data_IF_522621182686
#
_entry.id   IF_522621182686
#
_cell.length_a   1.000
_cell.length_b   1.000
_cell.length_c   1.000
_cell.angle_alpha   90.00
_cell.angle_beta   90.00
_cell.angle_gamma   90.00
#
_symmetry.space_group_name_H-M   'P 1'
#
loop_
_entity.id
_entity.type
_entity.pdbx_description
1 polymer ?
#
# COMPACT_ATOMS: atom_id res chain seq x y z
N UNK A 1 -2.99 -1.39 -4.95
CA UNK A 1 -1.57 -1.44 -5.47
C UNK A 1 -0.81 -2.80 -4.75
N UNK A 2 -0.47 -4.17 -5.24
CA UNK A 2 0.29 -5.25 -4.90
C UNK A 2 1.71 -4.71 -3.88
N UNK A 3 1.40 -5.07 -2.93
CA UNK A 3 2.41 -4.85 -1.97
C UNK A 3 3.95 -5.30 -2.72
N UNK A 4 3.90 -6.40 -3.27
CA UNK A 4 5.22 -7.01 -3.61
C UNK A 4 5.83 -6.20 -5.08
N UNK A 5 5.12 -5.02 -5.24
CA UNK A 5 5.19 -4.10 -6.62
C UNK A 5 5.77 -3.15 -6.26
N UNK A 6 5.57 -2.51 -5.01
CA UNK A 6 6.04 -1.29 -4.51
C UNK A 6 7.61 -0.97 -5.12
N UNK A 7 7.79 0.28 -4.74
CA UNK A 7 9.46 0.72 -5.38
C UNK A 7 10.42 -0.18 -4.05
N UNK A 8 11.05 -0.50 -4.87
CA UNK A 8 12.43 -1.39 -3.97
C UNK A 8 11.86 -2.67 -3.22
N UNK A 9 10.22 -3.40 -3.66
CA UNK A 9 9.96 -4.57 -3.52
C UNK A 9 10.25 -5.97 -4.72
N UNK A 10 10.25 -6.76 -4.31
CA UNK A 10 11.03 -8.33 -5.12
C UNK A 10 10.10 -8.26 -6.69
N UNK A 11 9.01 -7.78 -6.79
CA UNK A 11 8.00 -7.70 -7.93
C UNK A 11 7.98 -6.38 -8.71
N UNK A 12 8.95 -5.30 -8.49
CA UNK A 12 8.96 -4.03 -9.07
C UNK A 12 9.20 -4.02 -10.49
N UNK A 13 7.92 -3.47 -10.80
CA UNK A 13 7.49 -3.63 -12.82
C UNK A 13 8.36 -2.75 -13.09
N UNK A 14 9.29 -1.74 -12.59
CA UNK A 14 10.28 -1.06 -13.21
C UNK A 14 11.72 -1.40 -12.95
N UNK A 15 11.75 -2.78 -12.70
CA UNK A 15 13.16 -3.26 -12.08
C UNK A 15 13.78 -2.85 -11.39
N UNK A 16 13.62 -2.16 -10.79
CA UNK A 16 13.94 -1.82 -9.18
C UNK A 16 13.64 -2.56 -7.99
N UNK A 17 14.60 -4.07 -8.06
CA UNK A 17 13.96 -4.95 -7.22
C UNK A 17 14.79 -4.73 -5.93
N UNK A 18 14.02 -5.40 -4.94
CA UNK A 18 15.24 -6.05 -4.22
C UNK A 18 14.48 -6.54 -2.45
N UNK A 19 14.76 -6.74 -1.60
CA UNK A 19 13.99 -7.31 -0.48
C UNK A 19 12.80 -6.15 0.33
N UNK A 20 12.27 -7.21 1.19
CA UNK A 20 10.98 -6.41 1.88
C UNK A 20 11.86 -5.82 2.78
N UNK A 21 11.00 -4.31 3.64
CA UNK A 21 11.50 -3.85 4.41
C UNK A 21 13.01 -2.91 4.53
N UNK A 22 13.37 -3.42 2.89
CA UNK A 22 14.53 -2.54 2.75
C UNK A 22 14.39 -0.67 2.90
N UNK A 23 15.35 -0.08 3.14
CA UNK A 23 15.40 1.14 2.87
C UNK A 23 14.50 1.91 1.66
N UNK A 24 13.80 2.90 1.38
CA UNK A 24 13.50 3.05 0.33
C UNK A 24 14.24 4.43 0.03
N UNK A 25 13.33 5.11 -1.50
CA UNK A 25 13.96 6.42 -1.57
C UNK A 25 14.12 7.35 -0.70
N UNK A 26 13.01 7.36 0.33
CA UNK A 26 12.63 8.23 1.42
C UNK A 26 13.12 7.64 2.43
N UNK A 27 14.05 8.04 3.85
CA UNK A 27 14.39 8.27 4.87
C UNK A 27 13.16 7.77 5.95
N UNK A 28 13.22 6.50 6.58
CA UNK A 28 11.87 6.72 7.30
C UNK A 28 10.89 5.79 7.16
N UNK A 29 11.14 5.16 5.32
CA UNK A 29 9.67 4.49 4.98
C UNK A 29 10.84 3.04 3.94
N UNK A 30 10.22 2.18 4.92
CA UNK A 30 10.52 0.94 4.61
C UNK A 30 9.77 0.10 2.91
N UNK A 31 10.63 -0.12 2.31
CA UNK A 31 9.76 -1.12 0.88
C UNK A 31 8.76 -2.00 1.31
N UNK A 32 7.40 -2.10 1.11
CA UNK A 32 5.83 -3.22 1.28
C UNK A 32 5.34 -2.25 2.47
N UNK A 33 5.73 -1.24 3.15
CA UNK A 33 5.05 -0.63 4.03
C UNK A 33 4.00 0.39 3.37
N UNK A 34 3.89 0.63 2.11
CA UNK A 34 3.20 1.90 1.64
C UNK A 34 1.81 1.42 1.56
N UNK A 35 1.32 -0.29 1.26
CA UNK A 35 0.34 -0.81 1.31
C UNK A 35 -0.18 -0.59 3.20
N UNK A 36 0.09 -1.02 4.02
CA UNK A 36 -0.19 -0.57 5.16
C UNK A 36 -0.51 0.88 5.48
N UNK A 37 0.09 2.16 5.22
CA UNK A 37 -0.05 3.27 5.19
C UNK A 37 -1.29 3.82 4.35
N UNK A 38 -1.95 3.47 3.31
CA UNK A 38 -2.85 4.06 2.45
C UNK A 38 -4.49 3.03 2.95
N UNK A 39 -3.87 1.60 3.68
CA UNK A 39 -5.09 1.40 4.40
C UNK A 39 -5.02 2.32 5.90
N UNK A 40 -4.08 2.73 6.50
CA UNK A 40 -4.12 3.08 8.03
C UNK A 40 -4.91 4.94 7.69
N UNK A 41 -4.37 5.36 6.49
CA UNK A 41 -5.16 6.63 6.13
C UNK A 41 -6.30 6.99 6.01
N UNK A 42 -7.36 5.49 5.27
CA UNK A 42 -8.79 5.28 5.49
C UNK A 42 -9.21 5.36 7.04
N UNK A 43 -8.68 4.46 8.50
CA UNK A 43 -8.87 4.21 9.34
C UNK A 43 -8.58 5.12 10.05
N UNK A 44 -7.65 6.24 10.15
CA UNK A 44 -7.39 7.41 10.63
C UNK A 44 -8.18 8.73 10.42
N UNK A 45 -8.86 8.40 9.40
CA UNK A 45 -9.94 9.61 8.93
C UNK A 45 -11.66 9.29 9.45
N UNK A 46 -11.28 9.73 10.94
CA UNK A 46 -12.37 9.53 11.82
C UNK A 46 -13.64 10.41 11.03
N UNK A 47 -14.80 9.69 11.07
CA UNK A 47 -15.94 9.81 10.51
C UNK A 47 -16.08 10.71 9.09
N UNK A 48 -14.63 10.00 8.40
CA UNK A 48 -14.66 10.46 6.80
C UNK A 48 -14.24 12.01 7.07
N UNK A 49 -13.43 12.58 7.91
CA UNK A 49 -13.72 13.94 7.37
C UNK A 49 -12.51 15.18 7.12
N UNK A 50 -11.77 14.34 6.62
CA UNK A 50 -10.57 14.75 5.32
C UNK A 50 -11.02 13.88 3.65
N UNK A 51 -11.90 12.83 4.10
CA UNK A 51 -12.39 12.14 2.78
C UNK A 51 -11.56 11.27 2.14
N UNK A 52 -10.80 10.36 2.66
CA UNK A 52 -10.26 9.58 2.12
C UNK A 52 -10.93 8.62 2.10
N UNK A 53 -10.80 8.26 0.35
CA UNK A 53 -11.40 6.90 0.09
C UNK A 53 -11.32 5.96 0.76
N UNK A 54 -12.92 5.00 0.71
CA UNK A 54 -12.41 3.81 1.42
C UNK A 54 -11.20 2.63 1.02
N UNK A 55 -10.68 2.34 1.78
CA UNK A 55 -9.44 1.97 1.70
C UNK A 55 -9.49 0.38 1.89
N UNK A 56 -9.27 -0.34 1.53
CA UNK A 56 -9.35 -2.28 2.17
C UNK A 56 -8.05 -2.86 1.71
N UNK A 57 -7.36 -3.34 3.12
CA UNK A 57 -6.27 -4.63 2.45
C UNK A 57 -7.38 -5.80 1.94
N UNK A 58 -6.25 -5.99 0.42
CA UNK A 58 -7.33 -7.00 -0.41
C UNK A 58 -6.56 -7.92 -0.92
N UNK A 59 -6.68 -9.36 -1.30
CA UNK A 59 -6.38 -9.92 -2.07
C UNK A 59 -6.63 -10.36 -3.33
N UNK A 60 -5.54 -10.66 -4.31
CA UNK A 60 -6.41 -10.41 -6.04
C UNK A 60 -5.35 -10.96 -6.29
N UNK A 61 -6.02 -11.89 -8.12
CA UNK A 61 -4.79 -12.32 -9.07
C UNK A 61 -5.48 -11.96 -10.34
N UNK A 62 -4.67 -11.14 -10.40
CA UNK A 62 -4.62 -10.54 -12.36
C UNK A 62 -3.89 -10.90 -12.91
N UNK A 63 -3.58 -11.01 -14.51
CA UNK A 63 -2.74 -11.12 -15.31
C UNK A 63 -1.63 -9.87 -15.74
N UNK A 64 -2.48 -8.59 -15.23
CA UNK A 64 -1.50 -7.66 -15.51
C UNK A 64 -0.86 -7.06 -14.32
N UNK A 65 -0.85 -7.88 -13.07
CA UNK A 65 0.34 -7.49 -12.22
C UNK A 65 1.47 -8.75 -12.77
N UNK A 66 2.78 -7.97 -12.19
CA UNK A 66 4.24 -8.78 -12.04
C UNK A 66 4.61 -9.45 -11.50
N UNK A 67 4.34 -10.97 -12.28
CA UNK A 67 4.99 -11.87 -11.44
C UNK A 67 6.71 -12.05 -12.10
N UNK A 68 7.63 -12.58 -10.54
CA UNK A 68 8.79 -13.00 -11.19
C UNK A 68 8.64 -13.97 -11.90
N UNK A 69 9.56 -14.15 -13.13
CA UNK A 69 9.64 -15.33 -13.79
C UNK A 69 10.79 -16.26 -13.09
N UNK A 70 10.00 -17.43 -12.85
CA UNK A 70 10.38 -18.80 -12.15
C UNK A 70 11.97 -18.59 -12.05
N UNK A 71 12.59 -18.09 -10.81
CA UNK A 71 13.61 -18.13 -10.34
C UNK A 71 13.88 -19.61 -9.72
N UNK A 72 14.83 -20.28 -10.64
CA UNK A 72 15.25 -21.64 -9.69
C UNK A 72 14.36 -21.99 -8.79
N UNK A 73 13.65 -23.46 -8.24
CA UNK A 73 13.48 -23.32 -6.97
C UNK A 73 14.81 -24.00 -5.96
N UNK A 74 15.18 -23.43 -5.61
CA UNK A 74 16.16 -23.74 -4.08
C UNK A 74 14.50 -24.31 -3.28
N UNK A 75 15.08 -25.78 -2.90
CA UNK A 75 13.90 -26.59 -2.37
C UNK A 75 13.63 -26.33 -0.90
N UNK A 76 14.48 -25.07 -0.73
CA UNK A 76 13.63 -24.20 0.83
C UNK A 76 12.28 -23.15 0.53
N UNK A 77 11.19 -23.98 0.17
CA UNK A 77 9.87 -22.79 0.28
C UNK A 77 9.68 -21.53 0.55
N UNK A 78 9.74 -20.45 -0.35
CA UNK A 78 9.38 -18.97 0.10
C UNK A 78 8.27 -19.32 0.27
N UNK A 79 7.78 -19.38 1.50
CA UNK A 79 5.83 -19.26 2.07
C UNK A 79 6.27 -18.23 2.13
N UNK A 80 5.20 -17.58 1.29
CA UNK A 80 4.84 -16.31 0.42
C UNK A 80 4.33 -15.54 1.65
N UNK A 81 3.27 -16.61 2.41
CA UNK A 81 2.42 -16.56 3.18
C UNK A 81 3.01 -16.32 5.01
N UNK A 82 4.03 -16.85 5.15
CA UNK A 82 4.98 -16.61 6.64
C UNK A 82 5.93 -15.48 6.65
N UNK A 83 6.37 -15.09 5.30
CA UNK A 83 7.58 -13.47 5.38
C UNK A 83 6.22 -12.49 5.15
N UNK A 84 5.19 -12.78 4.76
CA UNK A 84 4.44 -11.25 4.53
C UNK A 84 3.50 -11.66 6.38
N UNK A 85 2.91 -12.46 6.54
CA UNK A 85 2.40 -12.50 8.32
C UNK A 85 3.96 -12.02 8.87
N UNK A 86 4.81 -12.48 8.55
CA UNK A 86 6.15 -12.01 9.51
C UNK A 86 6.76 -10.50 9.08
N UNK A 87 6.27 -9.64 7.91
CA UNK A 87 6.57 -8.24 7.50
C UNK A 87 5.38 -7.36 7.91
N UNK A 88 3.92 -8.09 7.94
CA UNK A 88 3.21 -7.26 8.74
C UNK A 88 3.28 -7.52 10.18
N UNK A 89 3.49 -8.77 11.07
CA UNK A 89 3.70 -8.57 12.35
C UNK A 89 5.09 -7.72 12.77
N UNK A 90 6.13 -7.19 11.81
CA UNK A 90 7.36 -6.85 12.22
C UNK A 90 6.60 -5.36 12.54
N UNK A 91 5.32 -5.08 11.21
CA UNK A 91 5.10 -3.52 11.41
C UNK A 91 4.08 -3.17 12.47
N UNK A 92 3.48 -4.08 12.37
CA UNK A 92 2.29 -3.83 13.72
C UNK A 92 2.58 -3.79 15.18
N UNK A 93 4.22 -5.00 15.67
CA UNK A 93 4.66 -4.64 16.61
C UNK A 93 5.90 -5.03 16.17
N UNK A 94 7.09 -3.98 16.60
CA UNK A 94 8.23 -4.04 15.99
C UNK A 94 9.24 -5.09 17.20
N UNK A 95 8.73 -5.59 18.18
CA UNK A 95 9.43 -6.15 19.37
C UNK A 95 9.20 -7.49 19.34
N UNK A 96 8.57 -8.31 18.41
CA UNK A 96 8.46 -9.64 18.65
C UNK A 96 9.25 -10.29 17.64
N UNK A 97 10.02 -9.65 16.79
CA UNK A 97 11.33 -10.31 16.02
C UNK A 97 12.30 -10.78 16.56
N UNK A 98 12.75 -11.22 18.18
CA UNK A 98 14.05 -11.41 18.46
C UNK A 98 13.62 -12.74 19.40
N UNK A 99 12.36 -13.68 19.08
CA UNK A 99 12.12 -15.13 20.10
C UNK A 99 11.49 -15.86 18.86
N UNK A 100 11.98 -16.74 17.42
CA UNK A 100 11.15 -17.50 17.25
C UNK A 100 12.45 -18.42 16.48
N UNK A 101 13.51 -19.16 16.91
CA UNK A 101 14.37 -20.09 16.50
C UNK A 101 13.61 -21.21 17.35
N UNK A 102 12.89 -21.97 16.53
CA UNK A 102 12.67 -23.83 17.07
C UNK A 102 11.21 -23.98 17.25
N UNK A 103 10.76 -24.79 16.03
CA UNK A 103 9.92 -25.63 15.98
C UNK A 103 9.33 -26.35 14.96
N UNK A 104 10.08 -27.55 14.60
CA UNK A 104 9.91 -28.70 14.10
C UNK A 104 8.33 -29.68 13.96
N UNK A 105 8.25 -29.74 12.77
CA UNK A 105 6.96 -30.36 12.39
C UNK A 105 6.71 -31.38 11.28
N UNK A 106 5.81 -31.96 11.09
CA UNK A 106 6.20 -32.96 10.16
C UNK A 106 5.52 -33.07 9.02
N UNK A 107 5.84 -33.92 7.51
CA UNK A 107 5.91 -33.42 6.14
C UNK A 107 4.27 -34.43 5.81
N UNK A 108 3.63 -34.02 5.48
CA UNK A 108 3.03 -34.36 4.96
C UNK A 108 2.23 -34.33 3.48
N UNK A 109 2.34 -35.61 2.54
CA UNK A 109 2.94 -35.75 1.16
C UNK A 109 1.86 -34.86 0.19
N UNK A 110 2.09 -34.39 -0.59
CA UNK A 110 1.15 -33.50 -1.61
C UNK A 110 1.48 -34.23 -2.66
N UNK A 111 0.24 -35.02 -3.15
CA UNK A 111 0.30 -35.30 -4.71
C UNK A 111 0.34 -34.11 -5.50
N UNK A 112 1.17 -34.51 -6.45
CA UNK A 112 1.77 -32.91 -7.17
C UNK A 112 0.54 -33.24 -8.91
N UNK A 113 0.24 -32.02 -8.99
CA UNK A 113 0.05 -31.56 -10.23
C UNK A 113 -0.02 -29.90 -10.05
N UNK A 114 1.25 -29.16 -10.27
CA UNK A 114 1.13 -27.78 -10.81
C UNK A 114 1.30 -27.30 -11.71
N UNK A 115 -0.14 -26.32 -12.30
CA UNK A 115 -0.50 -25.60 -12.95
C UNK A 115 0.64 -24.22 -13.02
N UNK A 116 1.11 -23.75 -14.15
CA UNK A 116 1.54 -22.50 -14.25
C UNK A 116 0.57 -21.39 -13.86
N UNK A 117 0.08 -20.96 -12.68
CA UNK A 117 -0.84 -20.76 -12.08
C UNK A 117 -0.72 -19.10 -11.75
N UNK A 118 -1.27 -18.32 -11.98
CA UNK A 118 -0.92 -16.62 -11.82
C UNK A 118 -1.05 -16.78 -10.19
N UNK A 119 0.13 -16.37 -9.58
CA UNK A 119 0.06 -16.09 -7.83
C UNK A 119 -0.84 -15.38 -7.17
N UNK A 120 -1.61 -15.76 -6.39
CA UNK A 120 -2.37 -14.47 -5.63
C UNK A 120 -1.36 -13.67 -4.83
N UNK A 121 -2.10 -12.30 -5.04
CA UNK A 121 -1.45 -10.82 -4.72
C UNK A 121 -1.41 -10.43 -3.57
N UNK A 122 -1.04 -9.65 -2.69
CA UNK A 122 -1.44 -8.69 -1.40
C UNK A 122 -1.64 -7.30 -1.79
N UNK A 123 -2.27 -6.48 -0.92
CA UNK A 123 -2.21 -4.91 -1.58
C UNK A 123 -3.82 -3.85 -1.09
N UNK A 124 -3.25 -3.01 -1.05
CA UNK A 124 -4.43 -2.25 -0.93
C UNK A 124 -5.35 -1.92 -1.80
N UNK A 125 -6.81 -2.01 -1.76
CA UNK A 125 -7.64 -1.53 -2.71
C UNK A 125 -8.59 -0.21 -2.18
N UNK A 126 -7.91 0.33 -3.22
CA UNK A 126 -9.05 1.94 -2.73
C UNK A 126 -10.09 2.20 -3.78
N UNK A 127 -11.55 2.63 -2.72
CA UNK A 127 -12.47 2.78 -3.86
C UNK A 127 -12.40 4.03 -4.78
N UNK A 128 -12.81 3.66 -5.85
CA UNK A 128 -12.51 4.77 -7.16
C UNK A 128 -13.40 5.94 -6.96
N UNK A 129 -13.11 7.29 -7.05
CA UNK A 129 -13.65 8.22 -6.77
C UNK A 129 -14.22 8.58 -7.87
N UNK A 130 -14.98 8.60 -8.86
CA UNK A 130 -15.21 9.65 -9.92
C UNK A 130 -15.08 11.13 -9.91
N UNK A 131 -13.99 11.57 -10.02
CA UNK A 131 -13.81 12.84 -9.84
C UNK A 131 -13.98 13.64 -11.11
N UNK A 132 -13.88 15.25 -11.07
CA UNK A 132 -14.30 16.14 -12.31
C UNK A 132 -12.86 16.52 -13.07
N UNK A 133 -11.86 16.69 -11.94
CA UNK A 133 -10.67 16.83 -12.22
C UNK A 133 -9.58 16.77 -10.79
N UNK A 134 -8.23 17.30 -11.19
CA UNK A 134 -7.10 17.40 -10.01
C UNK A 134 -7.09 18.56 -10.02
N UNK A 135 -6.49 18.71 -8.11
CA UNK A 135 -5.93 19.83 -7.78
C UNK A 135 -5.67 20.83 -8.38
N UNK A 136 -4.49 20.47 -8.75
CA UNK A 136 -3.27 21.26 -10.00
C UNK A 136 -4.04 21.58 -10.84
N UNK A 137 -5.01 21.62 -11.44
CA UNK A 137 -5.36 22.72 -12.64
C UNK A 137 -6.44 23.59 -12.26
N UNK A 138 -6.11 23.84 -10.98
CA UNK A 138 -7.18 24.76 -10.40
C UNK A 138 -6.36 26.02 -9.51
N UNK A 139 -6.70 26.98 -9.16
CA UNK A 139 -5.94 27.93 -8.53
C UNK A 139 -6.71 27.90 -6.52
N UNK A 140 -5.48 27.71 -6.06
CA UNK A 140 -5.62 27.66 -4.35
C UNK A 140 -6.62 28.45 -3.83
N UNK A 141 -7.28 30.16 -4.50
CA UNK A 141 -7.94 31.02 -4.08
C UNK A 141 -9.88 29.81 -4.39
N UNK A 142 -9.68 29.13 -4.71
CA UNK A 142 -11.05 28.03 -5.03
C UNK A 142 -11.27 27.23 -4.28
N UNK A 143 -10.50 27.37 -3.28
CA UNK A 143 -10.63 25.86 -2.39
C UNK A 143 -10.83 26.86 -0.92
N UNK A 144 -12.23 26.48 -0.34
CA UNK A 144 -12.78 26.86 1.27
C UNK A 144 -11.16 26.28 2.05
N UNK A 145 -10.77 26.82 3.23
CA UNK A 145 -9.69 26.91 4.06
C UNK A 145 -10.08 25.86 4.82
N UNK A 146 -11.62 25.45 4.93
CA UNK A 146 -11.74 24.26 5.66
C UNK A 146 -11.42 22.52 4.73
N UNK A 147 -11.93 22.80 3.80
CA UNK A 147 -11.51 21.75 2.88
C UNK A 147 -9.51 21.83 2.32
N UNK A 148 -8.83 22.74 2.75
CA UNK A 148 -7.34 22.37 2.83
C UNK A 148 -6.76 21.91 4.23
N UNK A 149 -7.80 22.42 5.72
CA UNK A 149 -7.84 22.06 6.84
C UNK A 149 -8.02 20.81 6.95
N UNK A 150 -9.21 19.81 6.16
CA UNK A 150 -9.34 18.83 6.71
C UNK A 150 -8.32 18.22 6.17
N UNK A 151 -7.58 17.98 5.02
CA UNK A 151 -6.39 17.82 4.85
C UNK A 151 -5.35 17.63 5.20
N UNK A 152 -4.70 19.07 5.46
CA UNK A 152 -3.80 19.50 6.16
C UNK A 152 -3.57 18.25 7.65
N UNK A 153 -4.58 18.46 8.37
CA UNK A 153 -4.75 17.61 9.60
C UNK A 153 -4.28 16.61 9.49
N UNK A 154 -4.87 16.12 8.72
CA UNK A 154 -4.76 14.16 8.13
C UNK A 154 -3.53 13.93 7.85
N UNK A 155 -2.37 15.10 6.65
CA UNK A 155 -1.03 14.70 6.45
C UNK A 155 -0.48 15.21 8.26
N UNK A 156 -0.72 15.91 8.84
CA UNK A 156 0.25 16.13 10.00
C UNK A 156 0.13 14.94 11.08
N UNK A 157 -1.58 14.39 10.69
CA UNK A 157 -1.40 12.86 11.89
C UNK A 157 -0.91 11.68 11.63
N UNK A 158 -0.41 11.61 9.95
CA UNK A 158 -0.01 10.45 9.17
C UNK A 158 1.44 10.65 8.84
N UNK A 159 2.24 12.41 8.90
CA UNK A 159 3.47 12.73 8.76
C UNK A 159 3.42 12.34 7.21
N UNK A 160 2.51 12.71 6.13
CA UNK A 160 2.63 12.31 5.04
C UNK A 160 3.68 13.33 4.67
N UNK A 161 5.04 12.38 3.55
CA UNK A 161 5.95 12.98 3.26
C UNK A 161 6.04 13.31 2.05
N UNK A 162 4.37 13.19 0.99
CA UNK A 162 4.73 13.21 -0.22
C UNK A 162 3.51 14.12 -0.90
N UNK A 163 2.67 14.49 0.10
CA UNK A 163 1.81 15.29 -0.63
C UNK A 163 2.11 16.09 -1.58
N UNK A 164 0.94 16.61 -2.53
CA UNK A 164 0.98 17.71 -3.59
C UNK A 164 -0.39 17.61 -4.08
N UNK A 165 -0.39 18.35 -5.06
CA UNK A 165 -1.88 18.76 -5.67
C UNK A 165 -2.62 18.15 -6.61
N UNK A 166 -1.34 16.92 -7.13
CA UNK A 166 -1.71 15.85 -8.04
C UNK A 166 -2.04 14.97 -7.43
N UNK A 167 -1.73 14.37 -5.62
CA UNK A 167 -2.70 13.86 -4.66
C UNK A 167 -4.01 14.57 -4.37
N UNK A 168 -4.53 15.59 -4.93
CA UNK A 168 -5.80 15.36 -4.55
C UNK A 168 -6.88 15.63 -5.83
N UNK A 169 -7.65 14.72 -5.40
CA UNK A 169 -8.98 15.15 -6.35
C UNK A 169 -9.64 15.96 -6.08
N UNK A 170 -10.37 16.69 -7.44
CA UNK A 170 -11.69 17.49 -6.92
C UNK A 170 -12.60 17.06 -7.45
N UNK A 171 -14.26 17.33 -6.60
CA UNK A 171 -15.19 17.19 -7.26
C UNK A 171 -15.90 18.63 -7.44
N UNK A 172 -16.79 19.02 -8.57
CA UNK A 172 -17.38 20.17 -8.15
C UNK A 172 -18.75 19.88 -7.41
N UNK A 173 -19.45 20.91 -6.72
CA UNK A 173 -20.71 20.91 -6.33
C UNK A 173 -21.54 22.13 -6.65
N UNK A 174 -21.80 22.44 -7.74
CA UNK A 174 -22.53 23.61 -7.30
C UNK A 174 -21.78 25.12 -7.46
N UNK A 175 -20.93 25.64 -6.31
CA UNK A 175 -20.52 26.48 -6.37
C UNK A 175 -19.00 26.26 -5.41
N UNK A 176 -19.08 25.11 -4.83
CA UNK A 176 -17.98 24.58 -3.64
C UNK A 176 -16.96 23.52 -4.73
N UNK A 177 -15.87 23.56 -4.26
CA UNK A 177 -14.82 22.58 -4.81
C UNK A 177 -14.69 21.28 -3.44
N UNK A 178 -14.87 20.31 -4.03
CA UNK A 178 -14.87 19.26 -2.82
C UNK A 178 -13.76 18.92 -2.96
N UNK A 179 -12.38 18.87 -1.83
CA UNK A 179 -11.19 18.45 -2.22
C UNK A 179 -10.88 16.51 -1.44
N UNK A 180 -10.79 15.84 -2.19
CA UNK A 180 -10.24 14.10 -1.89
C UNK A 180 -9.24 13.84 -2.09
N UNK A 181 -8.61 13.81 -0.74
CA UNK A 181 -6.93 13.24 -0.82
C UNK A 181 -6.97 11.91 -1.21
N UNK A 182 -5.51 11.68 -1.70
CA UNK A 182 -5.92 9.76 -2.29
C UNK A 182 -3.81 10.21 -1.94
N UNK A 183 -3.85 8.67 -2.76
CA UNK A 183 -1.93 8.19 -2.21
C UNK A 183 -1.41 8.52 -1.26
N UNK A 184 -1.94 8.00 -0.13
CA UNK A 184 -1.37 7.73 1.17
C UNK A 184 0.25 7.64 1.44
N UNK A 185 0.58 6.05 0.30
CA UNK A 185 1.47 5.12 0.73
C UNK A 185 2.64 5.61 1.32
N UNK A 186 3.21 6.97 1.24
CA UNK A 186 4.46 8.01 1.95
C UNK A 186 4.15 8.87 2.95
N UNK A 187 3.04 8.13 3.40
CA UNK A 187 2.63 8.74 5.24
C UNK A 187 4.10 8.07 6.18
#
# INVERSE_FOLDING_TARGET
KPIDEEAYAPNNPRGYVGEFGQSSFRKGVLSGEGVIREVASFLLDHDNFAGVPETIFAEAIHPSFNYSSSQEMDSSAFDSNKDYINVMSSLINPTLSQMSSSSTAPESQKDSQMSEGIKMKYGSLQYFVKADDLASNYSSDLFSTSQVHKIGILDLRLMNLDRNDGNILIKKSAKRYELIPIDHSLS
#
